data_IF_217116086117
#
_entry.id   IF_217116086117
#
_cell.length_a   1.000
_cell.length_b   1.000
_cell.length_c   1.000
_cell.angle_alpha   90.00
_cell.angle_beta   90.00
_cell.angle_gamma   90.00
#
_symmetry.space_group_name_H-M   'P 1'
#
loop_
_entity.id
_entity.type
_entity.pdbx_description
1 polymer ?
#
# COMPACT_ATOMS: atom_id res chain seq x y z
N UNK A 1 30.40 -21.59 -26.33
CA UNK A 1 30.09 -22.50 -24.68
C UNK A 1 30.99 -23.81 -25.27
N UNK A 2 31.54 -23.91 -24.32
CA UNK A 2 31.87 -25.70 -24.54
C UNK A 2 31.29 -26.88 -23.91
N UNK A 3 31.72 -27.49 -24.42
CA UNK A 3 30.53 -29.11 -24.08
C UNK A 3 30.67 -29.52 -22.94
N UNK A 4 31.03 -28.81 -22.11
CA UNK A 4 31.62 -29.36 -20.34
C UNK A 4 30.87 -28.03 -19.67
N UNK A 5 30.29 -27.38 -20.83
CA UNK A 5 29.39 -25.69 -19.76
C UNK A 5 28.13 -26.15 -20.16
N UNK A 6 27.40 -27.10 -20.97
CA UNK A 6 26.43 -27.26 -21.35
C UNK A 6 25.46 -28.53 -20.97
N UNK A 7 27.06 -29.53 -20.26
CA UNK A 7 26.33 -30.67 -19.37
C UNK A 7 26.05 -29.83 -17.91
N UNK A 8 27.06 -28.85 -17.84
CA UNK A 8 26.71 -28.25 -16.54
C UNK A 8 25.14 -27.23 -16.42
N UNK A 9 25.30 -26.47 -17.29
CA UNK A 9 23.66 -26.33 -17.58
C UNK A 9 22.25 -27.49 -17.28
N UNK A 10 22.94 -28.46 -17.91
CA UNK A 10 21.71 -29.21 -18.07
C UNK A 10 21.64 -30.12 -16.70
N UNK A 11 22.86 -30.64 -16.20
CA UNK A 11 22.79 -31.04 -15.09
C UNK A 11 22.03 -30.32 -13.63
N UNK A 12 22.38 -28.63 -13.90
CA UNK A 12 21.46 -27.51 -12.76
C UNK A 12 19.96 -27.47 -13.10
N UNK A 13 19.53 -27.62 -14.57
CA UNK A 13 18.18 -28.22 -14.64
C UNK A 13 17.38 -29.05 -14.25
N UNK A 14 18.30 -30.24 -14.58
CA UNK A 14 17.65 -31.29 -13.67
C UNK A 14 17.55 -31.58 -12.31
N UNK A 15 18.55 -31.22 -11.72
CA UNK A 15 18.67 -30.57 -9.94
C UNK A 15 17.58 -29.72 -9.72
N UNK A 16 17.41 -28.86 -10.34
CA UNK A 16 16.62 -27.66 -10.56
C UNK A 16 15.08 -28.46 -10.42
N UNK A 17 14.39 -28.86 -11.45
CA UNK A 17 13.38 -29.70 -11.42
C UNK A 17 12.56 -30.80 -10.39
N UNK A 18 14.09 -31.53 -10.14
CA UNK A 18 13.82 -32.49 -8.95
C UNK A 18 13.64 -31.46 -7.62
N UNK A 19 14.42 -30.92 -7.06
CA UNK A 19 14.27 -29.36 -5.73
C UNK A 19 13.39 -28.52 -5.91
N UNK A 20 12.79 -28.45 -7.18
CA UNK A 20 11.80 -27.04 -7.33
C UNK A 20 10.76 -27.18 -7.40
N UNK A 21 10.47 -28.10 -7.73
CA UNK A 21 8.96 -28.69 -7.94
C UNK A 21 8.37 -28.80 -6.90
N UNK A 22 8.60 -28.67 -5.47
CA UNK A 22 7.77 -28.72 -3.99
C UNK A 22 8.39 -27.27 -3.61
N UNK A 23 8.92 -26.16 -3.94
CA UNK A 23 8.85 -24.90 -3.28
C UNK A 23 8.57 -23.60 -4.63
N UNK A 24 7.04 -23.35 -3.87
CA UNK A 24 6.13 -22.26 -4.75
C UNK A 24 6.17 -21.02 -3.52
N UNK A 25 7.82 -21.03 -2.84
CA UNK A 25 8.33 -19.95 -2.08
C UNK A 25 9.75 -19.47 -2.71
N UNK A 26 10.18 -18.59 -2.93
CA UNK A 26 11.52 -17.82 -3.10
C UNK A 26 12.12 -18.28 -1.96
N UNK A 27 13.47 -19.22 -2.36
CA UNK A 27 14.50 -19.44 -1.05
C UNK A 27 15.06 -18.31 -0.55
N UNK A 28 14.72 -18.29 1.20
CA UNK A 28 15.12 -17.13 2.34
C UNK A 28 16.35 -16.78 1.69
N UNK A 29 16.53 -15.48 1.20
CA UNK A 29 17.80 -14.61 0.80
C UNK A 29 17.82 -13.51 1.40
N UNK A 30 18.66 -13.30 1.77
CA UNK A 30 19.24 -11.83 2.71
C UNK A 30 18.96 -10.75 1.64
N UNK A 31 18.47 -9.44 2.30
CA UNK A 31 17.83 -8.43 1.34
C UNK A 31 18.91 -7.85 0.40
N UNK A 32 20.33 -7.79 1.00
CA UNK A 32 21.32 -7.31 0.01
C UNK A 32 21.57 -8.00 -1.26
N UNK A 33 21.31 -9.35 -1.15
CA UNK A 33 21.15 -10.13 -2.29
C UNK A 33 20.18 -10.44 -2.98
N UNK A 34 19.01 -10.12 -2.68
CA UNK A 34 17.82 -10.46 -3.23
C UNK A 34 18.15 -9.56 -4.33
N UNK A 35 18.48 -8.39 -5.11
CA UNK A 35 18.60 -8.03 -6.34
C UNK A 35 19.01 -9.17 -7.37
N UNK A 36 20.69 -9.45 -6.74
CA UNK A 36 20.94 -10.32 -7.91
C UNK A 36 20.45 -11.52 -7.97
N UNK A 37 19.85 -12.57 -7.27
CA UNK A 37 18.88 -13.52 -7.62
C UNK A 37 18.23 -13.17 -8.17
N UNK A 38 17.07 -12.17 -8.00
CA UNK A 38 15.99 -12.06 -8.55
C UNK A 38 16.68 -11.72 -10.14
N UNK A 39 17.85 -11.14 -10.30
CA UNK A 39 18.22 -10.80 -11.98
C UNK A 39 18.27 -12.26 -12.51
N UNK A 40 18.77 -13.25 -11.98
CA UNK A 40 19.24 -14.37 -12.32
C UNK A 40 17.84 -15.56 -12.78
N UNK A 41 17.07 -15.34 -11.97
CA UNK A 41 16.00 -16.07 -11.56
C UNK A 41 14.81 -15.50 -11.43
N UNK A 42 14.27 -14.53 -11.21
CA UNK A 42 12.78 -14.08 -11.05
C UNK A 42 12.51 -13.62 -12.56
N UNK A 43 11.36 -14.31 -12.90
CA UNK A 43 10.99 -15.10 -14.42
C UNK A 43 9.99 -13.98 -14.93
N UNK A 44 10.40 -12.50 -15.07
CA UNK A 44 9.53 -11.00 -15.41
C UNK A 44 8.07 -11.66 -14.88
N UNK A 45 8.38 -11.88 -13.42
CA UNK A 45 7.43 -11.61 -12.69
C UNK A 45 6.60 -10.49 -12.44
N UNK A 46 5.65 -9.52 -13.01
CA UNK A 46 5.26 -8.26 -13.11
C UNK A 46 5.22 -7.53 -11.62
N UNK A 47 6.83 -6.43 -11.90
CA UNK A 47 6.70 -5.51 -11.11
C UNK A 47 5.44 -5.04 -10.00
N UNK A 48 5.45 -5.65 -8.34
CA UNK A 48 4.59 -4.66 -7.74
C UNK A 48 3.94 -3.81 -8.21
N UNK A 49 3.51 -3.26 -9.16
CA UNK A 49 2.76 -1.69 -9.41
C UNK A 49 2.45 -0.73 -8.61
N UNK A 50 3.74 -0.23 -8.60
CA UNK A 50 3.55 0.73 -7.75
C UNK A 50 2.98 2.03 -7.28
N UNK A 51 1.90 1.97 -6.41
CA UNK A 51 0.58 2.37 -6.34
C UNK A 51 1.40 4.14 -5.36
N UNK A 52 2.44 4.29 -5.25
CA UNK A 52 3.08 5.42 -4.94
C UNK A 52 2.66 6.87 -5.07
N UNK A 53 2.13 7.07 -6.70
CA UNK A 53 2.23 8.30 -7.55
C UNK A 53 0.91 8.92 -7.48
N UNK A 54 0.09 7.81 -7.41
CA UNK A 54 -1.46 7.50 -7.36
C UNK A 54 -1.83 7.74 -6.10
N UNK A 55 -1.11 7.37 -4.66
CA UNK A 55 -1.45 7.55 -3.57
C UNK A 55 -1.18 9.16 -3.13
N UNK A 56 0.13 9.64 -3.61
CA UNK A 56 0.42 11.40 -3.61
C UNK A 56 -0.47 12.01 -4.03
N UNK A 57 -0.95 11.58 -5.58
CA UNK A 57 -1.94 12.55 -6.12
C UNK A 57 -3.41 13.20 -5.70
N UNK A 58 -4.03 11.57 -5.05
CA UNK A 58 -5.00 11.23 -4.39
C UNK A 58 -5.23 12.67 -3.02
N UNK A 59 -3.57 12.30 -2.34
CA UNK A 59 -3.52 13.44 -0.99
C UNK A 59 -3.71 14.70 -1.52
N UNK A 60 -3.13 15.28 -2.58
CA UNK A 60 -2.89 16.51 -2.85
C UNK A 60 -4.22 16.63 -3.76
N UNK A 61 -5.28 16.13 -3.81
CA UNK A 61 -6.78 16.26 -4.56
C UNK A 61 -7.23 16.62 -2.87
N UNK A 62 -7.25 15.82 -2.64
CA UNK A 62 -8.03 16.05 -1.06
C UNK A 62 -7.65 17.24 -0.32
N UNK A 63 -6.24 17.39 -0.07
CA UNK A 63 -5.90 18.81 0.09
C UNK A 63 -6.44 19.73 0.09
N UNK A 64 -6.50 19.88 -1.49
CA UNK A 64 -6.76 21.39 -2.30
C UNK A 64 -8.24 21.66 -2.03
N UNK A 65 -9.16 20.38 -2.05
CA UNK A 65 -10.68 20.56 -1.80
C UNK A 65 -10.47 20.87 -0.27
N UNK A 66 -9.90 20.40 0.79
CA UNK A 66 -10.18 21.08 2.01
C UNK A 66 -9.94 22.19 2.23
N UNK A 67 -8.67 22.51 1.55
CA UNK A 67 -8.17 23.99 1.77
C UNK A 67 -8.71 24.86 1.04
N UNK A 68 -9.73 24.97 -0.34
CA UNK A 68 -11.08 25.54 -1.05
C UNK A 68 -12.42 25.73 -0.15
N UNK A 69 -12.59 24.90 0.73
CA UNK A 69 -13.81 24.63 1.58
C UNK A 69 -13.36 25.79 2.85
N UNK A 70 -12.14 25.58 3.15
CA UNK A 70 -11.60 26.49 4.18
C UNK A 70 -11.75 28.23 3.73
N UNK A 71 -10.92 28.53 2.31
CA UNK A 71 -10.91 29.47 2.27
C UNK A 71 -11.90 30.26 1.74
N UNK A 72 -13.10 29.47 1.02
CA UNK A 72 -14.37 29.70 0.91
C UNK A 72 -15.14 30.20 1.88
N UNK A 73 -14.54 29.51 3.51
CA UNK A 73 -16.00 29.57 4.77
C UNK A 73 -16.65 28.93 4.32
N UNK A 74 -17.29 28.08 3.16
CA UNK A 74 -18.18 27.76 2.80
C UNK A 74 -18.51 26.64 4.21
N UNK A 75 -19.85 26.91 4.35
CA UNK A 75 -20.43 25.61 5.98
C UNK A 75 -20.48 24.76 5.00
N UNK A 76 -19.44 23.49 5.79
CA UNK A 76 -19.72 22.39 5.40
C UNK A 76 -21.04 21.71 5.52
N UNK A 77 -22.05 21.31 4.88
CA UNK A 77 -23.43 20.80 4.97
C UNK A 77 -24.30 22.26 5.88
N UNK A 78 -25.47 21.44 6.19
CA UNK A 78 -26.50 22.72 6.61
C UNK A 78 -26.23 22.88 8.09
N UNK A 79 -24.79 22.47 8.93
CA UNK A 79 -24.86 22.74 10.60
C UNK A 79 -23.52 23.49 10.73
N UNK A 80 -24.14 24.90 11.17
CA UNK A 80 -23.86 25.99 11.81
C UNK A 80 -23.10 24.92 12.79
N UNK A 81 -21.75 26.01 13.63
CA UNK A 81 -21.34 25.23 15.08
C UNK A 81 -21.91 26.22 16.00
N UNK A 82 -22.37 27.28 15.79
CA UNK A 82 -23.83 27.87 17.35
C UNK A 82 -24.65 27.08 17.07
N UNK A 83 -25.47 26.57 15.62
CA UNK A 83 -26.56 25.19 16.37
C UNK A 83 -26.23 24.69 16.84
N UNK A 84 -24.76 23.95 16.60
CA UNK A 84 -24.36 22.92 17.78
C UNK A 84 -24.42 22.99 19.03
N UNK A 85 -23.68 24.26 19.07
CA UNK A 85 -23.50 24.65 20.61
C UNK A 85 -24.61 24.59 21.39
N UNK A 86 -25.39 25.59 20.62
CA UNK A 86 -26.79 25.72 21.16
C UNK A 86 -27.34 24.20 21.44
N UNK A 87 -27.67 23.70 20.47
CA UNK A 87 -28.26 22.20 20.58
C UNK A 87 -27.35 21.45 21.98
N UNK A 88 -26.42 21.22 22.26
CA UNK A 88 -25.27 21.05 23.35
C UNK A 88 -26.15 21.68 24.63
N UNK A 89 -25.53 22.71 24.60
CA UNK A 89 -26.33 23.72 25.83
C UNK A 89 -27.86 23.36 26.13
N UNK A 90 -28.60 23.12 25.18
CA UNK A 90 -29.93 23.05 26.01
C UNK A 90 -30.08 21.52 26.10
N UNK A 91 -29.59 20.45 25.91
CA UNK A 91 -29.76 19.56 26.51
C UNK A 91 -29.15 19.06 27.54
N UNK A 92 -28.40 20.13 28.11
CA UNK A 92 -27.57 19.84 29.55
C UNK A 92 -28.77 19.91 30.71
N UNK A 93 -29.25 21.23 30.22
CA UNK A 93 -30.39 21.70 31.63
C UNK A 93 -31.72 20.40 32.36
N UNK A 94 -31.81 19.39 30.97
CA UNK A 94 -32.88 18.01 30.77
C UNK A 94 -32.21 16.97 31.46
N UNK A 95 -30.82 17.01 31.77
CA UNK A 95 -30.39 15.54 32.72
C UNK A 95 -30.05 16.26 33.91
N UNK A 96 -29.75 17.43 34.63
CA UNK A 96 -29.56 18.01 35.86
C UNK A 96 -31.19 17.47 35.91
N UNK A 97 -32.50 18.21 36.14
CA UNK A 97 -33.54 18.08 36.31
C UNK A 97 -34.21 16.71 36.74
N UNK A 98 -33.53 15.81 36.38
CA UNK A 98 -33.95 14.29 36.67
C UNK A 98 -33.09 13.41 37.20
N UNK A 99 -32.36 14.06 38.28
CA UNK A 99 -31.60 14.07 39.38
C UNK A 99 -32.25 13.67 40.44
#
# INVERSE_FOLDING_TARGET
MNETEKRREELLLQARNLYGSGRTSDPAIHPRWQGAYNKLYEKEETLPRSTFVLRVCVSLVLFLIFAGIDYEKASVGAYDSAKIIQAITYQQPLGELLK
#
